data_IF_625857434694
#
_entry.id   IF_625857434694
#
_cell.length_a   1.000
_cell.length_b   1.000
_cell.length_c   1.000
_cell.angle_alpha   90.00
_cell.angle_beta   90.00
_cell.angle_gamma   90.00
#
_symmetry.space_group_name_H-M   'P 1'
#
loop_
_entity.id
_entity.type
_entity.pdbx_description
1 polymer ?
#
# COMPACT_ATOMS: atom_id res chain seq x y z
N UNK A 1 4.10 7.90 -4.06
CA UNK A 1 4.76 7.43 -2.56
C UNK A 1 3.40 7.31 -1.47
N UNK A 2 3.97 6.54 -0.23
CA UNK A 2 2.77 6.38 0.31
C UNK A 2 3.74 5.96 1.46
N UNK A 3 2.76 5.30 2.64
CA UNK A 3 3.45 4.61 3.77
C UNK A 3 2.19 3.64 4.15
N UNK A 4 2.74 2.64 4.86
CA UNK A 4 1.97 1.38 5.46
C UNK A 4 2.92 1.18 6.90
N UNK A 5 2.59 0.83 7.99
CA UNK A 5 2.97 0.15 8.92
C UNK A 5 4.30 0.64 9.81
N UNK A 6 4.57 1.83 9.21
CA UNK A 6 6.29 2.42 9.52
C UNK A 6 7.11 2.55 8.64
N UNK A 7 6.29 1.86 7.03
CA UNK A 7 7.39 1.60 6.11
C UNK A 7 7.21 3.05 5.39
N UNK A 8 8.15 3.52 4.53
CA UNK A 8 7.91 4.60 3.57
C UNK A 8 8.30 4.09 2.16
N UNK A 9 7.39 3.88 1.27
CA UNK A 9 7.68 3.47 -0.19
C UNK A 9 7.29 4.49 -1.16
N UNK A 10 8.72 4.38 -2.41
CA UNK A 10 8.93 5.25 -3.05
C UNK A 10 7.53 4.79 -4.39
N UNK A 11 8.04 5.24 -5.70
CA UNK A 11 7.02 5.14 -6.58
C UNK A 11 7.26 3.50 -7.29
N UNK A 12 8.16 2.88 -6.88
CA UNK A 12 8.35 1.71 -7.62
C UNK A 12 8.07 0.58 -6.77
N UNK A 13 7.94 1.05 -5.15
CA UNK A 13 6.61 0.68 -4.26
C UNK A 13 8.03 -0.22 -3.63
N UNK A 14 9.18 0.43 -3.46
CA UNK A 14 10.30 0.02 -2.94
C UNK A 14 10.50 1.03 -1.63
N UNK A 15 11.08 -0.19 -0.35
CA UNK A 15 10.87 0.51 0.86
C UNK A 15 12.50 1.22 0.77
N UNK A 16 12.03 2.90 1.05
CA UNK A 16 12.95 3.60 1.46
C UNK A 16 13.70 3.75 2.23
N UNK A 17 12.73 3.78 3.35
CA UNK A 17 13.04 4.20 5.03
C UNK A 17 11.71 3.75 5.40
N UNK A 18 12.30 3.19 6.83
CA UNK A 18 11.19 2.96 8.03
C UNK A 18 11.21 3.73 9.25
N UNK A 19 10.28 3.93 10.17
CA UNK A 19 10.72 3.82 11.46
C UNK A 19 10.82 2.96 12.07
N UNK A 20 11.72 2.84 13.55
CA UNK A 20 12.02 1.63 14.03
C UNK A 20 10.85 1.67 15.47
N UNK A 21 10.23 0.93 15.88
CA UNK A 21 9.70 0.63 16.25
C UNK A 21 8.77 -0.70 16.91
N UNK A 22 8.05 -1.33 18.28
CA UNK A 22 7.41 -2.45 18.65
C UNK A 22 5.96 -2.79 18.10
N UNK A 23 5.85 -3.83 17.80
CA UNK A 23 5.13 -4.27 17.51
C UNK A 23 4.78 -5.11 16.11
N UNK A 24 3.94 -4.79 15.21
CA UNK A 24 3.73 -5.51 13.83
C UNK A 24 4.89 -5.11 12.98
N UNK A 25 5.58 -5.94 12.40
CA UNK A 25 6.46 -6.27 11.34
C UNK A 25 5.96 -5.91 9.98
N UNK A 26 6.23 -5.49 8.88
CA UNK A 26 5.76 -5.76 7.36
C UNK A 26 6.07 -6.89 6.72
N UNK A 27 7.07 -7.72 7.79
CA UNK A 27 7.22 -9.33 7.39
C UNK A 27 6.62 -10.22 8.16
N UNK A 28 5.85 -9.53 9.08
CA UNK A 28 4.82 -10.68 9.66
C UNK A 28 3.82 -10.81 8.21
N UNK A 29 3.28 -10.03 7.56
CA UNK A 29 2.66 -9.67 6.55
C UNK A 29 2.18 -11.08 5.98
N UNK A 30 3.25 -11.86 5.89
CA UNK A 30 3.70 -13.25 5.07
C UNK A 30 3.06 -14.30 5.56
N UNK A 31 3.04 -14.21 7.18
CA UNK A 31 2.27 -15.50 8.01
C UNK A 31 0.98 -14.98 7.90
N UNK A 32 0.46 -13.44 7.52
CA UNK A 32 -0.82 -13.43 7.67
C UNK A 32 -1.85 -14.33 6.69
N UNK A 33 -2.70 -14.77 6.53
CA UNK A 33 -3.17 -15.52 5.45
C UNK A 33 -4.45 -14.51 4.91
N UNK A 34 -4.92 -13.42 5.47
CA UNK A 34 -5.58 -12.30 4.60
C UNK A 34 -5.36 -10.83 5.50
N UNK A 35 -4.46 -10.15 4.43
CA UNK A 35 -4.63 -8.95 4.60
C UNK A 35 -5.72 -8.24 4.11
N UNK A 36 -6.19 -6.82 4.81
CA UNK A 36 -7.45 -5.98 3.81
C UNK A 36 -6.46 -4.89 4.04
N UNK A 37 -6.26 -4.28 3.06
CA UNK A 37 -5.97 -2.58 2.94
C UNK A 37 -7.19 -1.85 3.13
N UNK A 38 -7.39 -0.71 3.65
CA UNK A 38 -8.08 -0.31 3.63
C UNK A 38 -7.83 1.51 3.14
N UNK A 39 -8.55 2.12 1.53
CA UNK A 39 -7.47 3.41 1.46
C UNK A 39 -7.95 3.80 0.43
N UNK A 40 -8.84 5.32 0.54
CA UNK A 40 -9.66 5.80 -0.47
C UNK A 40 -8.48 7.13 -0.75
N UNK A 41 -9.77 8.34 -1.73
CA UNK A 41 -9.25 9.43 -2.10
C UNK A 41 -8.14 9.52 -3.41
N UNK A 42 -8.95 9.98 -4.62
CA UNK A 42 -8.10 9.84 -6.03
C UNK A 42 -6.55 10.57 -5.53
N UNK A 43 -6.49 11.13 -4.91
CA UNK A 43 -5.02 12.20 -4.36
C UNK A 43 -4.12 11.01 -4.02
N UNK A 44 -5.07 10.02 -3.26
CA UNK A 44 -4.09 8.82 -2.50
C UNK A 44 -3.75 7.39 -3.67
N UNK A 45 -4.44 7.72 -5.07
CA UNK A 45 -4.28 6.73 -5.86
C UNK A 45 -2.87 6.29 -6.17
N UNK A 46 -1.64 7.01 -6.25
CA UNK A 46 -0.19 6.73 -6.33
C UNK A 46 0.25 6.03 -4.75
N UNK A 47 -0.39 6.74 -3.89
CA UNK A 47 0.29 6.36 -2.91
C UNK A 47 0.04 4.62 -2.41
N UNK A 48 -1.22 4.54 -2.59
CA UNK A 48 -2.27 2.80 -2.56
C UNK A 48 -1.80 1.77 -3.76
N UNK A 49 -1.06 2.69 -4.82
CA UNK A 49 -0.32 1.91 -5.84
C UNK A 49 1.31 1.27 -5.24
N UNK A 50 1.83 2.45 -4.71
CA UNK A 50 3.19 2.17 -4.21
C UNK A 50 3.07 1.66 -3.09
N UNK A 51 2.17 1.51 -2.41
CA UNK A 51 2.08 0.06 -0.71
C UNK A 51 2.17 -1.30 -1.91
N UNK A 52 0.90 -1.39 -2.75
CA UNK A 52 0.78 -2.67 -3.03
C UNK A 52 1.28 -3.48 -4.30
N UNK A 53 1.85 -2.19 -4.93
CA UNK A 53 2.81 -3.04 -6.06
C UNK A 53 3.70 -4.23 -5.65
N UNK A 54 4.34 -4.46 -4.79
CA UNK A 54 4.82 -5.77 -4.53
C UNK A 54 4.43 -6.44 -3.60
N UNK A 55 3.05 -6.40 -3.25
CA UNK A 55 2.36 -7.62 -2.32
C UNK A 55 1.82 -8.37 -3.29
N UNK A 56 1.81 -9.67 -3.00
CA UNK A 56 1.34 -10.99 -3.80
C UNK A 56 0.71 -11.18 -3.30
N UNK A 57 -0.53 -11.10 -2.34
CA UNK A 57 -1.22 -11.42 -1.87
C UNK A 57 -2.41 -10.19 -0.62
N UNK A 58 -3.39 -10.23 -1.22
CA UNK A 58 -4.33 -9.05 -0.01
C UNK A 58 -5.68 -8.55 -1.14
N UNK A 59 -6.48 -7.93 -0.12
CA UNK A 59 -7.64 -6.99 -0.82
C UNK A 59 -7.46 -6.06 -0.10
N UNK A 60 -7.82 -5.19 -1.22
CA UNK A 60 -8.10 -3.81 -1.38
C UNK A 60 -9.62 -3.11 -1.43
N UNK A 61 -9.99 -2.33 0.07
CA UNK A 61 -11.25 -1.89 0.08
C UNK A 61 -10.98 -0.47 -0.07
N UNK A 62 -11.61 0.37 -1.24
CA UNK A 62 -11.39 1.71 -1.66
C UNK A 62 -12.87 2.21 -2.10
N UNK A 63 -12.70 3.81 -2.08
CA UNK A 63 -13.55 4.32 -2.72
C UNK A 63 -13.81 4.75 -4.53
N UNK A 64 -14.33 4.83 -5.44
CA UNK A 64 -14.52 4.79 -6.73
C UNK A 64 -13.85 6.08 -7.09
N UNK A 65 -13.31 6.88 -6.52
CA UNK A 65 -12.22 8.05 -6.47
C UNK A 65 -10.67 7.42 -6.93
N UNK A 66 -10.29 6.72 -6.05
CA UNK A 66 -8.95 6.18 -5.55
C UNK A 66 -9.26 5.21 -7.04
N UNK A 67 -10.00 4.10 -7.24
CA UNK A 67 -10.40 3.24 -7.94
C UNK A 67 -10.13 3.82 -9.39
N UNK A 68 -10.38 4.54 -10.13
CA UNK A 68 -11.15 5.29 -11.09
C UNK A 68 -9.50 5.95 -11.50
N UNK A 69 -8.67 6.68 -10.91
CA UNK A 69 -7.46 7.24 -10.30
C UNK A 69 -6.49 6.12 -10.65
N UNK A 70 -6.46 4.78 -10.27
CA UNK A 70 -6.00 4.42 -10.11
C UNK A 70 -5.66 3.44 -11.24
N UNK A 71 -6.65 3.24 -12.16
CA UNK A 71 -6.87 2.99 -13.23
C UNK A 71 -6.42 3.70 -14.61
N UNK A 72 -6.62 4.58 -14.45
CA UNK A 72 -6.26 5.51 -15.03
C UNK A 72 -4.59 5.84 -15.15
N UNK A 73 -3.65 5.23 -14.22
CA UNK A 73 -2.46 5.08 -13.95
C UNK A 73 -1.84 4.14 -14.60
N UNK A 74 -2.56 3.00 -14.39
CA UNK A 74 -2.22 1.88 -15.42
C UNK A 74 -2.33 1.86 -17.03
N UNK A 75 -2.92 3.06 -17.27
CA UNK A 75 -2.88 2.72 -19.24
C UNK A 75 -1.72 3.26 -19.53
#
# INVERSE_FOLDING_TARGET
>A
VGDAFRYYFNAAGEIVYNVAGIGLELSDLDNISLVVAVAGGSNKAWAIESVLTNRRRGTLISDEGAARAILERRR
#
